data_IF_655635903681
#
_entry.id   IF_655635903681
#
_cell.length_a   1.000
_cell.length_b   1.000
_cell.length_c   1.000
_cell.angle_alpha   90.00
_cell.angle_beta   90.00
_cell.angle_gamma   90.00
#
_symmetry.space_group_name_H-M   'P 1'
#
loop_
_entity.id
_entity.type
_entity.pdbx_description
1 polymer ?
#
# COMPACT_ATOMS: atom_id res chain seq x y z
N UNK A 1 -1.50 3.80 14.18
CA UNK A 1 -1.50 5.13 13.63
C UNK A 1 -1.29 5.48 12.22
N UNK A 2 -2.42 6.18 11.67
CA UNK A 2 -2.44 6.38 10.37
C UNK A 2 -1.52 7.81 10.14
N UNK A 3 -0.82 7.39 9.17
CA UNK A 3 0.04 8.27 8.00
C UNK A 3 -0.89 8.71 6.94
N UNK A 4 -1.55 10.36 7.50
CA UNK A 4 -2.47 10.63 6.23
C UNK A 4 -1.84 11.70 5.42
N UNK A 5 -2.01 12.08 4.41
CA UNK A 5 -2.10 13.55 3.57
C UNK A 5 -3.48 14.01 3.97
N UNK A 6 -3.59 15.81 3.56
CA UNK A 6 -4.61 16.12 4.08
C UNK A 6 -5.91 15.98 3.52
N UNK A 7 -5.95 15.53 2.54
CA UNK A 7 -7.01 15.24 1.59
C UNK A 7 -7.83 13.99 2.12
N UNK A 8 -6.87 12.95 2.80
CA UNK A 8 -7.39 11.75 2.76
C UNK A 8 -8.36 11.52 4.23
N UNK A 9 -9.23 10.88 4.50
CA UNK A 9 -10.92 10.92 5.66
C UNK A 9 -9.95 10.21 6.62
N UNK A 10 -10.26 11.17 7.71
CA UNK A 10 -10.15 10.84 9.35
C UNK A 10 -10.76 9.34 9.71
N UNK A 11 -9.57 8.03 10.01
CA UNK A 11 -10.25 7.28 10.32
C UNK A 11 -10.45 7.08 12.14
N UNK A 12 -11.78 6.76 11.99
CA UNK A 12 -12.21 6.88 14.21
C UNK A 12 -11.06 5.25 14.34
N UNK A 13 -10.95 5.71 15.87
CA UNK A 13 -10.01 5.08 16.49
C UNK A 13 -8.91 4.90 16.27
N UNK A 14 -8.24 5.39 15.29
CA UNK A 14 -7.07 5.37 15.12
C UNK A 14 -6.00 6.87 15.14
N UNK A 15 -5.31 6.96 16.02
CA UNK A 15 -4.36 8.33 15.84
C UNK A 15 -3.52 8.55 14.19
N UNK A 16 -4.12 9.93 14.22
CA UNK A 16 -3.59 10.23 12.45
C UNK A 16 -2.37 11.25 12.81
N UNK A 17 -1.45 11.18 11.75
CA UNK A 17 -0.05 11.48 11.60
C UNK A 17 -0.14 12.41 10.24
N UNK A 18 0.47 13.92 10.75
CA UNK A 18 0.37 14.58 8.68
C UNK A 18 1.70 14.99 9.66
N UNK A 19 3.22 14.42 9.03
CA UNK A 19 4.04 14.87 9.15
C UNK A 19 5.37 14.93 7.77
N UNK A 20 6.04 16.25 7.76
CA UNK A 20 6.80 16.42 6.20
C UNK A 20 7.81 15.11 6.26
N UNK A 21 8.06 14.84 5.14
CA UNK A 21 8.92 13.39 4.88
C UNK A 21 9.99 13.29 5.34
N UNK A 22 10.58 14.55 5.49
CA UNK A 22 11.77 14.02 6.53
C UNK A 22 11.74 13.46 7.95
N UNK A 23 10.61 13.76 8.74
CA UNK A 23 10.29 13.99 10.05
C UNK A 23 9.55 12.14 10.07
N UNK A 24 8.75 11.73 9.01
CA UNK A 24 8.11 10.60 8.67
C UNK A 24 9.14 9.66 8.68
N UNK A 25 10.17 9.65 7.28
CA UNK A 25 11.23 8.54 8.10
C UNK A 25 11.81 7.90 9.02
N UNK A 26 11.67 8.91 10.42
CA UNK A 26 12.29 9.11 11.46
C UNK A 26 10.96 8.03 12.31
N UNK A 27 10.01 8.11 12.19
CA UNK A 27 8.98 7.44 12.44
C UNK A 27 8.51 6.08 12.31
N UNK A 28 9.08 5.30 10.89
CA UNK A 28 9.39 4.50 10.31
C UNK A 28 9.91 3.31 11.36
N UNK A 29 11.25 3.83 11.76
CA UNK A 29 12.42 2.69 12.67
C UNK A 29 11.51 2.50 13.83
N UNK A 30 10.19 3.57 14.36
CA UNK A 30 10.12 3.32 15.89
C UNK A 30 8.81 2.68 15.68
N UNK A 31 7.93 2.23 14.67
CA UNK A 31 6.89 1.28 14.23
C UNK A 31 7.19 -0.26 14.51
N UNK A 32 6.71 -1.12 15.04
CA UNK A 32 6.80 -2.16 15.26
C UNK A 32 5.97 -3.45 13.70
N UNK A 33 4.99 -2.71 13.79
CA UNK A 33 4.58 -3.56 12.72
C UNK A 33 3.87 -2.18 11.38
N UNK A 34 3.82 -2.46 10.37
CA UNK A 34 4.10 -1.60 8.98
C UNK A 34 3.04 -2.14 7.96
N UNK A 35 1.80 -1.45 7.66
CA UNK A 35 0.53 -1.91 6.81
C UNK A 35 1.38 -0.57 5.24
N UNK A 36 1.07 -0.73 4.53
CA UNK A 36 1.08 0.20 3.27
C UNK A 36 0.39 -0.24 2.04
N UNK A 37 -0.24 0.76 1.42
CA UNK A 37 -0.54 0.33 -0.30
C UNK A 37 1.07 0.31 -0.89
N UNK A 38 1.13 0.38 -2.12
CA UNK A 38 1.75 0.65 -3.50
C UNK A 38 2.13 2.10 -3.56
N UNK A 39 2.94 2.64 -2.59
CA UNK A 39 3.53 4.48 -2.80
C UNK A 39 4.99 4.50 -1.81
N UNK A 40 5.41 5.60 -1.76
CA UNK A 40 6.74 5.89 -1.37
C UNK A 40 6.99 5.08 -0.32
N UNK A 41 6.00 4.99 0.75
CA UNK A 41 6.10 4.59 2.37
C UNK A 41 6.70 2.81 2.37
N UNK A 42 6.35 1.99 0.92
CA UNK A 42 6.84 0.71 0.68
C UNK A 42 8.46 1.35 0.43
N UNK A 43 8.53 2.05 -0.58
CA UNK A 43 10.27 2.29 -0.72
C UNK A 43 11.21 2.52 0.45
N UNK A 44 10.79 3.60 1.25
CA UNK A 44 11.03 3.82 2.14
C UNK A 44 11.63 2.78 3.22
N UNK A 45 10.57 1.88 3.39
CA UNK A 45 10.61 1.20 4.48
C UNK A 45 12.03 -0.23 3.84
N UNK A 46 11.85 -0.23 2.91
CA UNK A 46 12.93 -1.06 2.01
C UNK A 46 14.48 -0.98 2.56
N UNK A 47 14.40 0.66 2.03
CA UNK A 47 15.39 1.04 1.99
C UNK A 47 16.17 1.35 3.70
N UNK A 48 15.60 1.11 4.22
CA UNK A 48 15.98 1.03 5.83
C UNK A 48 15.92 0.03 6.13
N UNK A 49 15.93 -0.81 5.58
CA UNK A 49 15.72 -2.76 5.92
C UNK A 49 14.82 -3.16 7.13
N UNK A 50 13.53 -2.11 7.03
CA UNK A 50 12.24 -2.71 7.54
C UNK A 50 10.98 -3.32 6.53
N UNK A 51 11.53 -4.47 7.18
CA UNK A 51 10.09 -5.36 6.34
C UNK A 51 8.27 -4.67 6.77
N UNK A 52 8.04 -4.88 5.94
CA UNK A 52 6.17 -4.44 6.07
C UNK A 52 5.56 -5.28 5.34
N UNK A 53 3.70 -4.96 5.39
CA UNK A 53 3.03 -5.32 4.27
C UNK A 53 2.76 -4.64 3.59
N UNK A 54 2.74 -4.51 2.23
CA UNK A 54 2.28 -3.99 1.26
C UNK A 54 1.22 -4.78 0.43
N UNK A 55 -0.16 -3.62 0.93
CA UNK A 55 -1.44 -4.05 -0.17
C UNK A 55 -1.61 -3.77 -1.74
N UNK A 56 -1.25 -4.27 -2.36
CA UNK A 56 -1.41 -3.82 -4.03
C UNK A 56 -2.52 -4.00 -4.83
N UNK A 57 -2.72 -2.73 -5.61
CA UNK A 57 -4.26 -2.70 -6.21
C UNK A 57 -4.24 -2.57 -7.65
N UNK A 58 -3.37 -1.66 -8.33
CA UNK A 58 -3.41 -2.05 -9.57
C UNK A 58 -1.55 -2.01 -9.92
N UNK A 59 -0.97 -2.30 -9.44
CA UNK A 59 0.72 -2.45 -9.71
C UNK A 59 0.97 -3.72 -9.42
N UNK A 60 1.78 -4.25 -9.96
CA UNK A 60 2.48 -5.72 -9.49
C UNK A 60 3.65 -5.41 -8.75
N UNK A 61 3.71 -6.66 -8.02
CA UNK A 61 4.43 -6.30 -6.98
C UNK A 61 6.15 -7.22 -7.68
N UNK A 62 6.36 -7.49 -8.35
CA UNK A 62 7.03 -8.09 -9.15
C UNK A 62 8.01 -6.95 -10.23
N UNK A 63 7.02 -5.85 -10.21
CA UNK A 63 7.89 -4.97 -10.78
C UNK A 63 8.02 -3.90 -9.86
N UNK A 64 7.78 -3.49 -8.55
CA UNK A 64 7.49 -2.63 -7.96
C UNK A 64 7.66 -2.86 -6.08
N UNK A 65 7.82 -4.01 -6.39
CA UNK A 65 7.69 -4.66 -5.05
C UNK A 65 9.46 -5.11 -4.23
N UNK A 66 9.14 -5.39 -2.86
CA UNK A 66 10.72 -6.28 -2.84
C UNK A 66 10.12 -7.30 -1.89
N UNK A 67 11.32 -7.96 -2.45
CA UNK A 67 10.98 -9.32 -1.71
C UNK A 67 11.28 -9.83 -0.27
N UNK A 68 11.51 -8.52 0.60
CA UNK A 68 11.57 -8.66 1.90
C UNK A 68 10.39 -8.00 2.63
N UNK A 69 9.69 -7.08 1.70
CA UNK A 69 8.35 -7.09 2.04
C UNK A 69 7.11 -8.43 1.97
N UNK A 70 6.43 -8.51 2.77
CA UNK A 70 4.76 -9.62 2.58
C UNK A 70 3.84 -9.08 1.94
N UNK A 71 3.89 -9.34 0.58
CA UNK A 71 3.33 -8.53 -0.38
C UNK A 71 1.65 -9.47 -0.44
N UNK A 72 1.29 -8.39 -0.57
CA UNK A 72 -0.25 -9.19 -0.33
C UNK A 72 -1.29 -8.73 -1.72
N UNK A 73 -1.76 -9.48 -2.51
CA UNK A 73 -2.51 -9.13 -3.93
C UNK A 73 -4.20 -9.48 -3.73
N UNK A 74 -5.04 -8.73 -4.30
CA UNK A 74 -6.15 -9.34 -4.49
C UNK A 74 -6.55 -10.70 -5.09
N UNK A 75 -7.86 -11.09 -4.94
CA UNK A 75 -7.90 -12.68 -5.18
C UNK A 75 -7.58 -12.46 -6.64
N UNK A 76 -7.06 -13.65 -7.25
CA UNK A 76 -7.09 -14.24 -8.88
C UNK A 76 -8.06 -13.38 -9.79
N UNK A 77 -9.26 -13.87 -9.30
CA UNK A 77 -10.40 -12.95 -10.32
C UNK A 77 -10.51 -11.56 -10.50
N UNK A 78 -9.63 -10.50 -9.37
CA UNK A 78 -9.77 -9.28 -9.67
C UNK A 78 -8.33 -8.76 -10.26
N UNK A 79 -7.35 -9.60 -9.76
CA UNK A 79 -6.28 -9.59 -10.54
C UNK A 79 -6.23 -9.06 -12.10
N UNK A 80 -6.63 -9.82 -12.62
CA UNK A 80 -6.82 -9.62 -14.55
C UNK A 80 -7.64 -8.34 -14.75
N UNK A 81 -8.54 -7.66 -13.21
CA UNK A 81 -9.30 -6.54 -14.56
C UNK A 81 -8.56 -5.47 -13.98
N UNK A 82 -7.45 -5.71 -12.77
CA UNK A 82 -7.27 -4.61 -11.78
C UNK A 82 -5.72 -3.86 -12.69
N UNK A 83 -4.96 -4.98 -13.24
CA UNK A 83 -3.91 -4.50 -14.41
C UNK A 83 -5.06 -3.69 -15.45
N UNK A 84 -5.83 -3.65 -15.72
CA UNK A 84 -6.55 -2.32 -16.76
C UNK A 84 -5.82 -1.01 -16.39
N UNK A 85 -5.82 -1.02 -15.29
CA UNK A 85 -5.83 0.76 -14.38
C UNK A 85 -4.87 0.48 -14.09
N UNK A 86 -3.53 -0.19 -14.37
CA UNK A 86 -2.35 0.13 -14.07
C UNK A 86 -2.19 1.34 -15.37
N UNK A 87 -1.56 2.31 -15.24
CA UNK A 87 -0.68 3.50 -16.03
C UNK A 87 -0.02 2.85 -17.12
N UNK A 88 0.97 2.09 -16.44
CA UNK A 88 1.96 1.00 -17.24
C UNK A 88 1.30 0.45 -18.41
N UNK A 89 0.22 -0.46 -18.04
CA UNK A 89 -0.42 -1.31 -18.92
C UNK A 89 -1.44 -0.86 -20.33
N UNK A 90 -1.90 1.13 -19.57
CA UNK A 90 -2.82 1.67 -20.40
C UNK A 90 -1.91 2.52 -21.79
N UNK A 91 -0.49 2.66 -21.38
CA UNK A 91 -0.01 3.91 -22.49
C UNK A 91 -0.44 5.76 -22.31
N UNK A 92 -1.03 5.75 -21.42
CA UNK A 92 -2.50 6.94 -21.49
C UNK A 92 -1.56 7.47 -20.65
N UNK A 93 -1.01 8.52 -20.87
CA UNK A 93 0.03 9.41 -20.70
C UNK A 93 -0.97 11.03 -20.21
N UNK A 94 -2.17 10.95 -20.59
CA UNK A 94 -3.33 12.36 -20.25
C UNK A 94 -3.23 12.71 -19.02
N UNK A 95 -2.98 11.83 -18.11
CA UNK A 95 -3.09 12.09 -16.80
C UNK A 95 -4.32 12.27 -16.13
N UNK A 96 -5.44 11.58 -16.79
CA UNK A 96 -6.69 10.92 -16.16
C UNK A 96 -6.29 10.32 -15.26
N UNK A 97 -6.30 10.28 -13.97
CA UNK A 97 -6.71 8.68 -13.02
C UNK A 97 -7.05 8.13 -13.27
N UNK A 98 -7.95 7.29 -14.17
CA UNK A 98 -9.42 6.68 -13.98
C UNK A 98 -10.07 6.09 -12.96
N UNK A 99 -10.89 6.38 -12.48
CA UNK A 99 -11.88 5.94 -11.08
C UNK A 99 -11.51 4.36 -10.74
N UNK A 100 -11.40 3.88 -10.09
CA UNK A 100 -11.17 2.17 -9.79
C UNK A 100 -12.70 1.86 -9.78
N UNK A 101 -13.26 0.96 -10.40
CA UNK A 101 -14.70 0.50 -11.05
C UNK A 101 -15.32 -0.02 -10.15
N UNK A 102 -14.68 -0.39 -8.75
CA UNK A 102 -15.04 -1.44 -7.90
C UNK A 102 -15.25 -1.13 -6.29
N UNK A 103 -16.23 -1.55 -6.10
CA UNK A 103 -16.22 -1.29 -4.12
C UNK A 103 -15.08 -1.92 -3.74
N UNK A 104 -14.06 -1.18 -3.28
CA UNK A 104 -13.14 -1.37 -2.98
C UNK A 104 -13.05 -2.45 -1.74
N UNK A 105 -14.13 -2.29 -0.76
CA UNK A 105 -13.98 -3.14 0.24
C UNK A 105 -14.15 -4.37 0.11
N UNK A 106 -14.42 -5.30 -0.83
CA UNK A 106 -14.47 -6.71 -0.98
C UNK A 106 -13.04 -7.42 -1.78
N UNK A 107 -12.26 -6.95 -2.15
CA UNK A 107 -10.95 -6.81 -2.91
C UNK A 107 -10.08 -8.00 -2.33
N UNK A 108 -9.71 -7.69 -1.02
CA UNK A 108 -8.72 -8.59 -0.29
C UNK A 108 -9.79 -9.23 0.60
N UNK A 109 -8.87 -10.06 0.92
CA UNK A 109 -9.05 -11.06 2.16
C UNK A 109 -8.84 -10.40 3.28
N UNK A 110 -9.42 -9.79 4.38
CA UNK A 110 -8.96 -9.25 5.66
C UNK A 110 -8.03 -9.84 6.14
N UNK A 111 -8.60 -11.27 6.20
CA UNK A 111 -7.35 -12.43 7.43
C UNK A 111 -6.88 -12.48 7.11
N UNK A 112 -5.96 -12.41 5.69
CA UNK A 112 -4.74 -12.82 5.13
C UNK A 112 -4.05 -11.20 5.28
N UNK A 113 -4.43 -10.03 5.43
CA UNK A 113 -3.80 -8.71 5.96
C UNK A 113 -3.25 -8.59 7.45
N UNK A 114 -4.52 -9.76 8.52
CA UNK A 114 -4.41 -9.37 9.44
C UNK A 114 -2.70 -10.56 9.99
N UNK A 115 -3.25 -11.48 9.46
CA UNK A 115 -2.31 -12.57 9.41
C UNK A 115 -0.48 -12.18 8.69
N UNK A 116 -0.33 -11.66 7.83
CA UNK A 116 0.65 -10.99 7.25
C UNK A 116 1.44 -9.79 8.13
N UNK A 117 0.17 -9.20 8.43
CA UNK A 117 0.80 -8.18 9.80
C UNK A 117 1.49 -8.74 11.01
N UNK A 118 0.13 -9.76 11.10
CA UNK A 118 1.57 -10.66 12.80
C UNK A 118 2.58 -11.38 12.88
N UNK A 119 2.82 -11.97 11.07
CA UNK A 119 4.14 -12.53 10.60
C UNK A 119 5.44 -11.45 10.33
N UNK A 120 5.02 -10.34 10.52
CA UNK A 120 5.95 -9.19 10.36
C UNK A 120 7.08 -8.98 11.41
N UNK A 121 8.69 -9.58 11.16
CA UNK A 121 9.41 -9.45 12.12
C UNK A 121 9.79 -8.25 12.77
#
# INVERSE_FOLDING_TARGET
LHIKSPEQPVLQGVEQLTLPYRELYAVFPLSTKRLFIDSFAQHTAAALDLQSVVVWIGNKPEVFGYPEHINVTPSANYVRELNKFSYLEQFDISGQIQQFPYDTVNLFDINKIIEAVNKQK
#
